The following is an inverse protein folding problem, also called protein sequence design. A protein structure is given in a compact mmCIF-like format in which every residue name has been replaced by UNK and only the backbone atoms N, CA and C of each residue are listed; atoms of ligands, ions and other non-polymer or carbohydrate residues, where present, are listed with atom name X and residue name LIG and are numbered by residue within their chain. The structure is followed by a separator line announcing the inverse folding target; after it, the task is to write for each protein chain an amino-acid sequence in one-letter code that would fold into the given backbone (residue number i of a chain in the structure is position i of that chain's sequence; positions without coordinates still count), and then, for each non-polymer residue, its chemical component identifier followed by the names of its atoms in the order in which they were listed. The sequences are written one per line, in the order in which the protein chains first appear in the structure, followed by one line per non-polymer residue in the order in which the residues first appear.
data_IF_367559545200
#
_entry.id   IF_367559545200
#
_cell.length_a   1.000
_cell.length_b   1.000
_cell.length_c   1.000
_cell.angle_alpha   90.00
_cell.angle_beta   90.00
_cell.angle_gamma   90.00
#
_symmetry.space_group_name_H-M   'P 1'
#
loop_
_entity.id
_entity.type
_entity.pdbx_description
1 polymer ?
#
# COMPACT_ATOMS: atom_id res chain seq x y z
N UNK A 1 15.96 41.27 -49.26
CA UNK A 1 14.31 41.21 -48.93
C UNK A 1 15.35 39.99 -47.97
N UNK A 2 14.48 39.13 -46.83
CA UNK A 2 15.18 38.46 -46.01
C UNK A 2 16.49 38.38 -45.10
N UNK A 3 15.77 39.31 -43.88
CA UNK A 3 16.51 39.18 -43.16
C UNK A 3 16.16 37.69 -41.60
N UNK A 4 16.33 36.84 -41.69
CA UNK A 4 16.26 35.50 -40.86
C UNK A 4 16.42 36.17 -39.19
N UNK A 5 15.38 36.35 -38.66
CA UNK A 5 15.52 37.20 -36.90
C UNK A 5 15.71 35.52 -36.34
N UNK A 6 16.95 35.25 -36.09
CA UNK A 6 17.68 34.21 -34.87
C UNK A 6 17.24 34.24 -33.30
N UNK A 7 16.04 34.54 -32.80
CA UNK A 7 15.73 35.06 -31.68
C UNK A 7 14.11 34.41 -31.52
N UNK A 8 14.04 33.02 -31.01
CA UNK A 8 13.25 32.79 -30.52
C UNK A 8 13.20 31.21 -29.76
N UNK A 9 14.68 30.72 -30.07
CA UNK A 9 14.92 29.01 -29.53
C UNK A 9 15.47 29.10 -28.34
N UNK A 10 15.79 30.04 -27.60
CA UNK A 10 15.89 29.89 -25.69
C UNK A 10 14.81 29.70 -24.97
N UNK A 11 13.48 30.57 -25.88
CA UNK A 11 11.95 31.42 -24.90
C UNK A 11 11.95 29.90 -25.44
N UNK A 12 11.67 29.36 -26.56
CA UNK A 12 11.05 27.84 -27.15
C UNK A 12 11.67 26.96 -25.90
N UNK A 13 12.83 26.69 -25.81
CA UNK A 13 13.49 25.80 -24.87
C UNK A 13 13.13 26.05 -23.89
N UNK A 14 13.22 26.89 -23.26
CA UNK A 14 12.80 27.67 -21.75
C UNK A 14 11.23 26.84 -21.15
N UNK A 15 10.28 27.07 -22.33
CA UNK A 15 8.63 27.10 -22.53
C UNK A 15 8.55 25.16 -22.24
N UNK A 16 9.70 24.68 -23.47
CA UNK A 16 9.50 23.29 -23.67
C UNK A 16 9.87 22.12 -22.17
N UNK A 17 10.78 22.90 -21.62
CA UNK A 17 11.12 22.32 -19.98
C UNK A 17 10.30 21.93 -19.59
N UNK A 18 9.45 23.72 -18.93
CA UNK A 18 8.66 24.07 -18.06
C UNK A 18 7.27 23.08 -18.69
N UNK A 19 7.09 22.57 -19.31
CA UNK A 19 5.79 22.18 -19.99
C UNK A 19 6.06 20.42 -19.79
N UNK A 20 7.58 20.08 -20.11
CA UNK A 20 7.71 18.41 -19.54
C UNK A 20 7.83 18.27 -18.38
N UNK A 21 8.16 19.21 -17.10
CA UNK A 21 8.62 19.36 -15.65
C UNK A 21 7.02 19.40 -15.08
N UNK A 22 5.87 19.82 -15.72
CA UNK A 22 3.97 19.40 -15.63
C UNK A 22 4.10 18.40 -15.44
N UNK A 23 4.53 17.34 -16.93
CA UNK A 23 3.92 15.94 -16.97
C UNK A 23 4.49 15.10 -16.03
N UNK A 24 5.71 15.66 -15.51
CA UNK A 24 6.42 14.13 -14.35
C UNK A 24 5.32 14.51 -13.45
N UNK A 25 5.63 15.96 -13.03
CA UNK A 25 4.52 16.47 -11.58
C UNK A 25 3.02 15.84 -11.19
N UNK A 26 2.28 15.28 -12.60
CA UNK A 26 1.33 14.56 -12.75
C UNK A 26 1.37 13.29 -12.81
N UNK A 27 2.28 12.58 -12.50
CA UNK A 27 2.86 11.37 -12.18
C UNK A 27 3.44 11.06 -10.44
N UNK A 28 3.11 11.93 -9.57
CA UNK A 28 3.09 11.82 -7.87
C UNK A 28 1.60 12.59 -7.64
N UNK A 29 0.43 13.20 -8.26
CA UNK A 29 -0.88 12.97 -8.54
C UNK A 29 -1.59 11.75 -9.13
N UNK A 30 -0.53 11.25 -9.26
CA UNK A 30 -1.93 9.69 -9.99
C UNK A 30 -2.97 9.72 -8.50
N UNK A 31 -4.07 9.50 -9.61
CA UNK A 31 -5.65 9.01 -9.24
C UNK A 31 -5.16 7.58 -8.45
N UNK A 32 -4.84 7.71 -7.15
CA UNK A 32 -4.88 6.52 -6.34
C UNK A 32 -5.98 5.86 -6.10
N UNK A 33 -6.71 5.13 -7.10
CA UNK A 33 -8.18 4.28 -6.63
C UNK A 33 -6.85 3.15 -5.99
N UNK A 34 -6.41 3.70 -4.98
CA UNK A 34 -5.87 2.93 -3.58
C UNK A 34 -7.14 3.17 -2.61
N UNK A 35 -7.78 2.04 -2.45
CA UNK A 35 -8.82 1.83 -1.56
C UNK A 35 -7.81 1.73 -0.40
N UNK A 36 -7.20 2.51 0.19
CA UNK A 36 -6.55 2.76 1.36
C UNK A 36 -7.53 3.39 2.11
N UNK A 37 -7.89 1.93 2.95
CA UNK A 37 -8.33 2.99 4.20
C UNK A 37 -7.03 2.78 4.73
N UNK A 38 -7.71 4.96 5.06
CA UNK A 38 -6.65 5.54 5.67
C UNK A 38 -6.83 5.36 6.94
N UNK A 39 -5.92 4.44 7.39
CA UNK A 39 -5.66 4.06 9.09
C UNK A 39 -4.73 5.26 10.21
N UNK A 40 -5.35 5.87 10.12
CA UNK A 40 -4.91 6.94 11.26
C UNK A 40 -3.38 6.54 11.63
N UNK A 41 -2.49 7.01 11.21
CA UNK A 41 -1.26 6.58 12.01
C UNK A 41 -1.09 6.49 13.54
N UNK A 42 -2.27 6.53 14.40
CA UNK A 42 -1.92 6.51 15.81
C UNK A 42 -3.53 5.29 15.95
N UNK A 43 -4.36 5.30 15.35
CA UNK A 43 -5.35 4.19 15.54
C UNK A 43 -5.06 2.59 15.71
N UNK A 44 -6.21 2.00 16.46
CA UNK A 44 -6.02 0.38 16.39
C UNK A 44 -5.92 -0.04 15.64
N UNK A 45 -5.67 -0.90 15.04
CA UNK A 45 -4.88 -2.03 13.58
C UNK A 45 -5.41 -2.92 14.35
N UNK A 46 -7.04 -3.49 13.62
CA UNK A 46 -7.26 -5.28 13.87
C UNK A 46 -7.07 -5.44 12.36
N UNK A 47 -6.37 -7.16 12.53
CA UNK A 47 -5.99 -8.47 11.71
C UNK A 47 -7.03 -9.84 12.20
N UNK A 48 -8.06 -9.47 11.38
CA UNK A 48 -8.46 -11.09 10.79
C UNK A 48 -8.13 -11.93 10.47
N UNK A 49 -7.62 -13.02 11.35
CA UNK A 49 -7.16 -13.97 10.80
C UNK A 49 -7.94 -15.42 10.51
N UNK A 50 -8.17 -15.92 9.33
CA UNK A 50 -8.83 -17.84 9.59
C UNK A 50 -7.53 -18.91 9.64
N UNK A 51 -8.17 -19.79 10.58
CA UNK A 51 -7.02 -21.03 9.81
C UNK A 51 -7.75 -21.80 9.66
N UNK A 52 -7.15 -23.23 9.08
CA UNK A 52 -8.39 -24.49 8.91
C UNK A 52 -6.98 -25.61 9.86
N UNK A 53 -6.31 -25.38 10.80
CA UNK A 53 -5.30 -26.19 11.52
C UNK A 53 -6.51 -26.92 12.48
N UNK A 54 -6.05 -28.04 12.59
CA UNK A 54 -6.83 -29.20 13.55
C UNK A 54 -6.75 -28.56 14.93
N UNK A 55 -8.05 -28.76 15.51
CA UNK A 55 -7.76 -28.06 17.37
C UNK A 55 -6.68 -29.38 17.68
N UNK A 56 -6.33 -28.52 18.83
CA UNK A 56 -4.56 -29.06 19.42
C UNK A 56 -3.35 -29.95 18.60
N UNK A 57 -3.61 -29.48 17.20
CA UNK A 57 -2.32 -29.83 16.39
C UNK A 57 -1.30 -28.97 17.20
N UNK A 58 0.24 -29.37 16.27
CA UNK A 58 1.24 -28.62 16.59
C UNK A 58 0.78 -27.65 15.79
N UNK A 59 0.37 -27.59 14.23
CA UNK A 59 0.43 -26.27 13.60
C UNK A 59 -0.21 -25.10 14.33
N UNK A 60 -1.47 -25.12 15.06
CA UNK A 60 -2.37 -24.56 15.89
C UNK A 60 -1.40 -24.05 16.86
N UNK A 61 -0.93 -24.74 17.48
CA UNK A 61 0.37 -24.38 19.01
C UNK A 61 1.29 -23.40 18.08
N UNK A 62 2.24 -23.42 17.08
CA UNK A 62 3.09 -22.68 16.85
C UNK A 62 2.44 -21.93 16.11
N UNK A 63 1.05 -21.51 15.60
CA UNK A 63 0.50 -20.68 15.11
C UNK A 63 -0.04 -19.48 15.92
N UNK A 64 -0.82 -20.14 17.12
CA UNK A 64 -1.28 -19.43 18.31
C UNK A 64 0.22 -18.79 19.01
N UNK A 65 1.35 -19.19 19.30
CA UNK A 65 2.60 -18.71 19.86
C UNK A 65 3.25 -17.66 18.75
N UNK A 66 3.12 -17.61 17.67
CA UNK A 66 3.53 -16.64 16.29
C UNK A 66 2.79 -15.10 16.44
N UNK A 67 1.49 -15.74 16.52
CA UNK A 67 0.40 -14.70 16.68
C UNK A 67 0.42 -13.72 18.07
N UNK A 68 0.93 -14.70 19.26
CA UNK A 68 0.82 -13.59 20.62
C UNK A 68 2.67 -12.65 20.64
N UNK A 69 3.61 -13.68 19.62
CA UNK A 69 4.71 -12.82 19.24
C UNK A 69 4.92 -11.66 19.19
N UNK A 70 3.62 -11.89 18.02
CA UNK A 70 3.83 -10.53 16.48
C UNK A 70 2.92 -9.30 17.82
N UNK A 71 1.89 -9.66 18.32
CA UNK A 71 1.22 -9.20 18.64
C UNK A 71 1.98 -8.21 20.16
N UNK A 72 2.95 -8.91 20.84
CA UNK A 72 3.88 -8.29 21.94
C UNK A 72 4.73 -7.44 21.26
N UNK A 73 5.18 -7.80 19.97
CA UNK A 73 6.36 -6.52 19.15
C UNK A 73 5.56 -5.60 18.68
N UNK A 74 3.77 -5.72 18.90
CA UNK A 74 3.21 -4.53 17.70
C UNK A 74 1.80 -4.44 18.51
N UNK A 75 2.15 -3.36 19.76
CA UNK A 75 1.15 -3.32 20.92
C UNK A 75 0.08 -2.35 20.22
N UNK A 76 0.16 -1.75 19.01
CA UNK A 76 -1.10 -1.18 18.25
C UNK A 76 -1.72 -2.12 17.26
N UNK A 77 -1.63 -3.66 17.39
CA UNK A 77 -2.11 -4.32 16.32
C UNK A 77 -3.04 -5.29 17.46
N UNK A 78 -4.16 -5.39 17.01
CA UNK A 78 -4.83 -6.75 17.66
C UNK A 78 -5.02 -7.95 16.57
N UNK A 79 -5.35 -9.17 16.37
CA UNK A 79 -5.25 -9.98 15.46
C UNK A 79 -6.70 -10.82 16.40
N UNK A 80 -7.57 -10.83 15.72
CA UNK A 80 -9.02 -11.65 15.60
C UNK A 80 -8.76 -13.03 15.04
N UNK A 81 -8.18 -14.26 15.54
CA UNK A 81 -8.23 -15.76 15.06
C UNK A 81 -9.39 -16.29 15.24
N UNK A 82 -9.92 -16.97 14.09
CA UNK A 82 -11.08 -17.61 14.05
C UNK A 82 -10.83 -19.09 13.39
N UNK A 83 -10.84 -20.01 13.91
CA UNK A 83 -10.96 -21.19 13.23
C UNK A 83 -11.94 -21.26 12.22
N UNK A 84 -11.90 -22.05 10.63
CA UNK A 84 -12.79 -22.24 9.81
C UNK A 84 -12.45 -23.61 9.55
N UNK A 85 -13.48 -24.54 9.53
CA UNK A 85 -13.22 -25.82 9.23
C UNK A 85 -12.64 -25.54 7.03
N UNK A 86 -11.95 -26.18 6.92
CA UNK A 86 -11.33 -26.82 5.92
C UNK A 86 -11.81 -26.52 4.75
N UNK A 87 -13.52 -27.47 4.43
CA UNK A 87 -14.63 -26.98 3.18
C UNK A 87 -14.94 -25.94 3.78
N UNK A 88 -14.75 -24.85 4.27
CA UNK A 88 -15.53 -23.89 4.28
C UNK A 88 -14.74 -23.05 3.95
N UNK A 89 -13.32 -23.01 3.79
CA UNK A 89 -12.42 -22.03 3.85
C UNK A 89 -11.88 -21.93 2.36
N UNK A 90 -12.39 -23.06 1.45
CA UNK A 90 -12.51 -22.48 -0.31
C UNK A 90 -13.32 -22.50 -0.88
N UNK A 91 -14.76 -21.55 -0.46
CA UNK A 91 -15.31 -20.58 -0.95
C UNK A 91 -14.94 -19.23 -1.26
#
# INVERSE_FOLDING_TARGET
MNGVARGSSRRKRLFAIVLFSMIFLSGCLGDGQENSQQADADGEIVLEVWHTFAAESKEEEVFMNSVSSFQSAHPNVTVEVTMVPFGNADQ
#
